data_IF_607712855778
#
_entry.id   IF_607712855778
#
_cell.length_a   1.000
_cell.length_b   1.000
_cell.length_c   1.000
_cell.angle_alpha   90.00
_cell.angle_beta   90.00
_cell.angle_gamma   90.00
#
_symmetry.space_group_name_H-M   'P 1'
#
loop_
_entity.id
_entity.type
_entity.pdbx_description
1 polymer ?
#
# COMPACT_ATOMS: atom_id res chain seq x y z
N UNK A 1 14.09 -11.29 21.04
CA UNK A 1 13.91 -9.90 21.21
C UNK A 1 14.91 -8.85 19.74
N UNK A 2 13.92 -8.43 19.18
CA UNK A 2 14.50 -7.52 18.03
C UNK A 2 14.71 -6.30 18.88
N UNK A 3 16.35 -6.02 18.64
CA UNK A 3 16.68 -4.76 18.50
C UNK A 3 17.01 -3.74 17.33
N UNK A 4 16.13 -2.63 17.38
CA UNK A 4 16.24 -1.66 16.35
C UNK A 4 17.98 -1.31 16.45
N UNK A 5 18.29 -1.31 15.25
CA UNK A 5 20.00 -0.61 14.93
C UNK A 5 20.03 0.57 14.03
N UNK A 6 20.50 1.69 14.60
CA UNK A 6 20.80 2.44 13.22
C UNK A 6 22.09 2.03 12.35
N UNK A 7 21.49 1.97 11.73
CA UNK A 7 22.63 1.58 10.09
C UNK A 7 23.71 2.76 9.85
N UNK A 8 24.77 2.40 10.00
CA UNK A 8 26.11 3.65 9.70
C UNK A 8 25.28 4.00 8.05
N UNK A 9 26.00 5.30 8.31
CA UNK A 9 26.11 6.77 7.08
C UNK A 9 26.42 6.16 5.86
N UNK A 10 27.30 5.51 5.69
CA UNK A 10 28.48 4.57 4.63
C UNK A 10 27.57 3.47 4.36
N UNK A 11 26.78 2.83 4.86
CA UNK A 11 25.95 1.75 4.19
C UNK A 11 24.72 2.41 3.83
N UNK A 12 23.96 3.23 4.15
CA UNK A 12 22.87 3.64 4.08
C UNK A 12 22.49 4.01 2.44
N UNK A 13 23.27 4.39 1.45
CA UNK A 13 23.73 4.91 0.27
C UNK A 13 24.32 3.30 -0.78
N UNK A 14 24.84 2.22 -0.15
CA UNK A 14 24.84 1.31 -1.45
C UNK A 14 23.86 0.22 -1.22
N UNK A 15 23.79 -0.46 -2.17
CA UNK A 15 22.76 -1.60 -2.87
C UNK A 15 23.16 -2.71 -1.90
N UNK A 16 21.98 -3.31 -1.20
CA UNK A 16 22.19 -4.40 0.08
C UNK A 16 22.56 -5.42 -0.99
N UNK A 17 22.78 -5.91 -2.31
CA UNK A 17 22.90 -6.98 -3.54
C UNK A 17 23.59 -5.86 -4.35
N UNK A 18 24.74 -7.18 -4.66
CA UNK A 18 25.71 -6.78 -5.61
C UNK A 18 24.55 -7.42 -6.98
N UNK A 19 25.19 -7.34 -8.48
CA UNK A 19 24.55 -7.83 -9.46
C UNK A 19 24.13 -9.39 -9.82
N UNK A 20 25.62 -10.17 -9.43
CA UNK A 20 25.45 -11.59 -9.34
C UNK A 20 24.40 -11.94 -8.37
N UNK A 21 24.20 -11.24 -7.37
CA UNK A 21 23.20 -11.40 -6.52
C UNK A 21 21.60 -11.18 -6.89
N UNK A 22 21.48 -10.41 -7.59
CA UNK A 22 20.37 -9.69 -8.10
C UNK A 22 20.11 -10.52 -9.18
N UNK A 23 21.04 -11.37 -10.20
CA UNK A 23 20.64 -12.34 -11.00
C UNK A 23 20.52 -13.70 -10.85
N UNK A 24 20.76 -14.33 -9.26
CA UNK A 24 20.50 -15.56 -8.53
C UNK A 24 19.11 -15.28 -8.61
N UNK A 25 18.67 -13.96 -7.59
CA UNK A 25 17.27 -14.00 -7.22
C UNK A 25 15.85 -13.72 -8.28
N UNK A 26 16.29 -13.18 -9.56
CA UNK A 26 15.83 -13.35 -10.51
C UNK A 26 15.50 -14.96 -11.07
N UNK A 27 16.44 -15.56 -11.12
CA UNK A 27 16.14 -16.98 -11.51
C UNK A 27 15.38 -17.22 -10.53
N UNK A 28 15.68 -17.24 -9.51
CA UNK A 28 14.39 -17.71 -8.30
C UNK A 28 12.83 -17.14 -8.64
N UNK A 29 12.68 -16.35 -8.99
CA UNK A 29 11.76 -15.95 -8.90
C UNK A 29 11.12 -16.41 -10.34
N UNK A 30 11.71 -16.20 -11.34
CA UNK A 30 11.69 -17.08 -12.62
C UNK A 30 10.83 -18.62 -12.76
N UNK A 31 11.73 -19.17 -11.47
CA UNK A 31 11.54 -20.73 -11.67
C UNK A 31 10.06 -20.97 -10.83
N UNK A 32 9.83 -19.82 -9.76
CA UNK A 32 8.33 -20.34 -8.85
C UNK A 32 7.65 -19.89 -9.59
N UNK A 33 7.64 -18.67 -10.61
CA UNK A 33 6.42 -18.32 -11.25
C UNK A 33 6.60 -19.62 -12.43
N UNK A 34 7.42 -19.93 -13.09
CA UNK A 34 6.93 -21.20 -14.06
C UNK A 34 6.05 -22.48 -12.92
N UNK A 35 6.58 -22.48 -12.02
CA UNK A 35 5.96 -23.76 -11.27
C UNK A 35 4.77 -23.79 -10.63
N UNK A 36 4.72 -22.20 -9.91
CA UNK A 36 3.00 -21.89 -10.15
C UNK A 36 2.31 -21.80 -11.06
N UNK A 37 2.35 -21.15 -12.13
CA UNK A 37 2.12 -20.82 -13.24
C UNK A 37 1.31 -19.70 -13.69
N UNK A 38 1.87 -18.54 -12.85
CA UNK A 38 1.26 -17.41 -12.39
C UNK A 38 2.42 -16.34 -11.54
N UNK A 39 2.19 -15.46 -11.49
CA UNK A 39 3.21 -14.39 -10.90
C UNK A 39 3.09 -14.46 -9.74
N UNK A 40 4.41 -14.71 -9.31
CA UNK A 40 4.21 -14.20 -7.31
C UNK A 40 4.96 -13.72 -6.79
N UNK A 41 4.31 -13.06 -5.78
CA UNK A 41 5.33 -12.28 -4.40
C UNK A 41 6.00 -13.40 -4.01
N UNK A 42 7.44 -12.91 -3.62
CA UNK A 42 8.46 -13.68 -3.14
C UNK A 42 9.40 -12.78 -1.98
N UNK A 43 9.07 -13.51 -0.80
CA UNK A 43 9.95 -13.22 0.55
C UNK A 43 11.59 -13.74 0.44
N UNK A 44 12.40 -12.52 0.68
CA UNK A 44 14.00 -13.82 0.37
C UNK A 44 14.91 -13.33 1.38
N UNK A 45 15.64 -13.55 2.08
CA UNK A 45 16.75 -12.95 3.32
C UNK A 45 18.36 -13.46 2.47
N UNK A 46 19.01 -12.58 3.04
CA UNK A 46 20.55 -13.07 2.72
C UNK A 46 21.20 -13.74 4.26
N UNK A 47 21.26 -14.87 4.25
CA UNK A 47 22.21 -14.91 5.93
C UNK A 47 23.18 -14.29 6.03
N UNK A 48 23.72 -13.73 7.28
CA UNK A 48 24.94 -12.76 7.37
C UNK A 48 26.08 -14.21 7.73
N UNK A 49 25.74 -15.49 7.86
CA UNK A 49 26.88 -16.36 8.26
C UNK A 49 27.39 -16.92 6.77
N UNK A 50 26.50 -17.40 6.08
CA UNK A 50 26.91 -17.80 4.80
C UNK A 50 27.10 -17.13 3.31
N UNK A 51 26.06 -15.99 3.82
CA UNK A 51 25.89 -14.81 2.39
C UNK A 51 25.47 -15.54 1.67
N UNK A 52 24.16 -16.63 1.44
CA UNK A 52 23.71 -17.35 0.71
C UNK A 52 22.23 -16.60 0.59
N UNK A 53 21.35 -16.66 -0.52
CA UNK A 53 20.11 -15.95 -0.34
C UNK A 53 19.61 -17.24 -0.61
N UNK A 54 18.01 -16.85 0.28
CA UNK A 54 17.02 -17.97 0.50
C UNK A 54 15.86 -17.45 0.73
N UNK A 55 14.96 -18.30 -0.44
CA UNK A 55 13.82 -17.66 -0.37
C UNK A 55 13.00 -18.18 1.02
N UNK A 56 12.12 -16.98 1.46
CA UNK A 56 11.32 -17.55 2.94
C UNK A 56 10.13 -18.10 2.20
N UNK A 57 9.03 -16.97 1.90
CA UNK A 57 7.76 -16.96 0.85
C UNK A 57 7.56 -17.19 -0.22
N UNK A 58 6.76 -17.62 -0.81
CA UNK A 58 6.16 -17.28 -1.93
C UNK A 58 4.49 -17.64 -1.73
N UNK A 59 3.94 -16.22 -2.42
CA UNK A 59 2.40 -16.11 -2.56
C UNK A 59 1.84 -15.86 -3.76
N UNK A 60 1.07 -16.10 -4.24
CA UNK A 60 0.28 -15.10 -5.46
C UNK A 60 0.37 -14.00 -5.33
N UNK A 61 0.64 -13.07 -6.65
CA UNK A 61 0.28 -11.68 -6.78
C UNK A 61 -1.03 -11.98 -7.41
N UNK A 62 -1.52 -10.56 -6.32
CA UNK A 62 -2.76 -10.61 -6.95
C UNK A 62 -3.49 -9.52 -7.36
N UNK A 63 -2.62 -8.38 -7.25
CA UNK A 63 -3.01 -6.97 -7.89
C UNK A 63 -2.72 -6.57 -9.40
N UNK A 64 -1.77 -7.34 -9.65
CA UNK A 64 -1.16 -6.83 -11.13
C UNK A 64 -1.91 -7.97 -12.59
N UNK A 65 -2.27 -9.15 -11.42
CA UNK A 65 -2.86 -9.93 -12.18
C UNK A 65 -4.13 -9.89 -12.70
N UNK A 66 -5.30 -8.96 -11.62
CA UNK A 66 -6.25 -8.74 -12.03
C UNK A 66 -6.46 -7.11 -12.80
N UNK A 67 -5.11 -6.45 -12.53
CA UNK A 67 -5.52 -4.91 -13.06
C UNK A 67 -4.80 -5.74 -14.89
N UNK A 68 -5.79 -5.52 -15.95
CA UNK A 68 -5.88 -5.57 -17.29
C UNK A 68 -4.49 -5.46 -17.52
N UNK A 69 -3.66 -6.86 -17.88
CA UNK A 69 -2.53 -6.59 -19.03
C UNK A 69 -1.85 -4.97 -19.36
N UNK A 70 -1.39 -3.97 -18.79
CA UNK A 70 -0.65 -2.76 -19.70
C UNK A 70 -1.31 -1.33 -19.58
N UNK A 71 -1.87 -1.09 -18.52
CA UNK A 71 -2.30 0.05 -18.38
C UNK A 71 -1.83 0.16 -17.08
N UNK A 72 -1.44 1.74 -16.99
CA UNK A 72 -0.40 2.76 -16.00
C UNK A 72 -1.90 3.79 -15.94
N UNK A 73 -2.52 3.78 -14.42
CA UNK A 73 -3.29 4.77 -14.16
C UNK A 73 -2.70 5.99 -13.38
N UNK A 74 -2.68 7.00 -13.76
CA UNK A 74 -1.89 8.16 -12.91
C UNK A 74 -3.07 8.83 -12.44
N UNK A 75 -4.00 9.08 -11.46
CA UNK A 75 -4.06 9.88 -10.74
C UNK A 75 -3.59 11.56 -10.04
N UNK A 76 -4.49 12.59 -10.29
CA UNK A 76 -3.99 14.23 -10.12
C UNK A 76 -5.22 14.79 -9.76
N UNK A 77 -5.05 15.48 -8.58
CA UNK A 77 -5.83 16.24 -8.08
C UNK A 77 -6.21 17.57 -8.86
N UNK A 78 -7.23 18.03 -9.21
CA UNK A 78 -7.35 19.24 -9.47
C UNK A 78 -8.09 20.53 -8.89
N UNK A 79 -8.29 20.08 -7.70
CA UNK A 79 -8.41 21.15 -6.16
C UNK A 79 -8.37 20.63 -4.95
N UNK A 80 -7.61 21.19 -4.24
CA UNK A 80 -7.44 21.26 -2.99
C UNK A 80 -8.19 21.99 -1.79
N UNK A 81 -8.49 21.19 -0.98
CA UNK A 81 -8.91 22.07 0.22
C UNK A 81 -8.66 22.01 1.99
N UNK A 82 -9.26 21.98 2.56
CA UNK A 82 -8.68 21.55 4.46
C UNK A 82 -7.90 20.21 4.56
N UNK A 83 -6.95 20.04 4.86
CA UNK A 83 -6.43 18.87 5.23
C UNK A 83 -6.65 18.44 6.74
N UNK A 84 -7.15 17.49 6.53
CA UNK A 84 -7.94 16.87 8.40
C UNK A 84 -7.09 16.03 8.83
N UNK A 85 -6.61 14.99 8.13
CA UNK A 85 -5.51 14.20 8.44
C UNK A 85 -4.31 14.27 7.52
N UNK A 86 -3.08 13.70 8.21
CA UNK A 86 -2.19 13.58 7.24
C UNK A 86 -1.48 12.58 7.65
N UNK A 87 -0.56 11.49 6.69
CA UNK A 87 0.58 10.43 7.11
C UNK A 87 1.01 9.95 5.68
N UNK A 88 1.44 8.80 6.24
CA UNK A 88 2.59 8.13 5.01
C UNK A 88 1.38 7.56 3.84
N UNK A 89 1.92 8.18 2.49
CA UNK A 89 1.22 7.67 1.40
C UNK A 89 1.42 6.32 0.70
N UNK A 90 0.54 5.26 0.56
CA UNK A 90 0.63 4.58 0.20
C UNK A 90 -0.56 3.83 -1.41
N UNK A 91 0.38 3.64 -2.11
CA UNK A 91 0.13 3.45 -3.58
C UNK A 91 0.27 4.86 -4.02
N UNK A 92 -0.48 5.60 -5.14
CA UNK A 92 -0.68 6.39 -6.10
C UNK A 92 -1.54 7.00 -6.58
N UNK A 93 -2.91 6.51 -5.93
CA UNK A 93 -4.53 6.46 -5.82
C UNK A 93 -5.11 7.63 -4.83
N UNK A 94 -6.04 7.74 -5.16
CA UNK A 94 -7.30 9.00 -4.58
C UNK A 94 -8.58 7.87 -4.25
N UNK A 95 -9.33 8.17 -3.00
CA UNK A 95 -10.24 7.78 -3.14
C UNK A 95 -11.23 8.69 -2.26
N UNK A 96 -12.49 8.56 -2.54
CA UNK A 96 -13.12 9.62 -1.88
C UNK A 96 -14.53 8.53 -1.69
N UNK A 97 -15.06 9.30 -0.45
CA UNK A 97 -16.30 8.52 0.37
C UNK A 97 -16.27 8.56 1.59
N UNK A 98 -17.39 8.51 2.67
CA UNK A 98 -17.57 9.37 3.48
C UNK A 98 -16.72 8.43 4.43
N UNK A 99 -16.57 8.83 5.54
CA UNK A 99 -15.03 8.24 6.71
C UNK A 99 -16.63 7.16 7.35
N UNK A 100 -15.95 6.33 8.29
CA UNK A 100 -16.37 5.06 8.72
C UNK A 100 -15.02 5.02 9.51
N UNK A 101 -15.57 5.47 11.28
CA UNK A 101 -14.80 5.21 11.84
C UNK A 101 -14.87 3.73 12.62
N UNK A 102 -13.80 2.99 12.39
CA UNK A 102 -13.99 1.55 13.63
C UNK A 102 -13.01 1.11 14.69
N UNK A 103 -13.61 1.41 15.69
CA UNK A 103 -12.85 1.53 16.83
C UNK A 103 -12.86 -0.23 17.17
N UNK A 104 -13.72 -0.67 17.36
CA UNK A 104 -14.02 -2.47 17.91
C UNK A 104 -13.91 -3.25 16.40
N UNK A 105 -13.30 -4.60 16.61
CA UNK A 105 -13.54 -5.23 15.37
C UNK A 105 -15.17 -5.65 15.11
N UNK A 106 -15.96 -5.58 15.90
CA UNK A 106 -17.65 -6.08 16.68
C UNK A 106 -17.83 -4.96 15.22
N UNK A 107 -17.43 -3.97 14.92
CA UNK A 107 -17.95 -2.77 14.43
C UNK A 107 -18.06 -2.91 12.67
N UNK A 108 -16.99 -3.96 12.34
CA UNK A 108 -16.39 -3.89 10.94
C UNK A 108 -17.56 -4.19 9.49
N UNK A 109 -19.24 -4.75 10.23
CA UNK A 109 -20.14 -4.85 9.53
C UNK A 109 -20.78 -3.39 8.90
N UNK A 110 -20.24 -2.45 9.81
CA UNK A 110 -20.75 -0.94 9.38
C UNK A 110 -20.10 -0.81 8.05
N UNK A 111 -19.30 -1.03 7.54
CA UNK A 111 -18.51 -0.82 6.92
C UNK A 111 -18.94 -1.12 5.14
N UNK A 112 -19.29 -0.08 4.61
CA UNK A 112 -19.92 -0.27 3.55
C UNK A 112 -18.74 0.29 1.92
N UNK A 113 -19.45 -0.26 0.78
CA UNK A 113 -18.72 -0.09 -0.29
C UNK A 113 -18.51 1.22 -0.59
N UNK A 114 -17.58 1.87 -0.60
CA UNK A 114 -17.05 3.17 -0.95
C UNK A 114 -16.81 3.94 0.20
N UNK A 115 -16.78 3.46 1.66
CA UNK A 115 -16.26 4.27 2.32
C UNK A 115 -15.36 4.21 2.70
N UNK A 116 -14.55 5.51 3.60
CA UNK A 116 -13.21 5.74 3.56
C UNK A 116 -13.01 4.75 5.33
N UNK A 117 -12.43 4.08 5.14
CA UNK A 117 -12.26 3.23 6.31
C UNK A 117 -11.26 3.87 7.00
N UNK A 118 -11.55 4.29 8.84
CA UNK A 118 -10.57 4.39 9.52
C UNK A 118 -10.54 4.20 10.54
N UNK A 119 -9.59 3.30 11.15
CA UNK A 119 -9.11 2.47 12.30
C UNK A 119 -8.02 3.28 13.26
N UNK A 120 -7.67 2.58 14.66
CA UNK A 120 -6.34 2.86 14.77
C UNK A 120 -5.51 2.25 14.08
N UNK A 121 -5.42 1.25 14.18
CA UNK A 121 -4.60 -0.17 13.36
C UNK A 121 -5.56 -1.06 12.42
N UNK A 122 -5.01 -2.18 11.88
CA UNK A 122 -5.73 -3.09 11.17
C UNK A 122 -4.95 -4.43 11.39
N UNK A 123 -5.44 -5.45 11.30
CA UNK A 123 -4.70 -7.20 11.35
C UNK A 123 -5.49 -7.80 9.84
N UNK A 124 -5.30 -8.92 10.03
CA UNK A 124 -5.46 -9.82 9.45
C UNK A 124 -7.24 -10.16 8.73
N UNK A 125 -8.12 -9.91 10.00
CA UNK A 125 -9.17 -10.15 10.11
C UNK A 125 -10.37 -9.05 9.50
N UNK A 126 -9.13 -8.01 9.17
CA UNK A 126 -10.21 -6.85 8.33
C UNK A 126 -10.00 -6.74 7.47
N UNK A 127 -9.30 -7.57 6.37
CA UNK A 127 -9.05 -8.23 5.00
C UNK A 127 -10.65 -7.41 4.54
N UNK A 128 -11.43 -8.59 4.76
CA UNK A 128 -13.17 -8.71 4.56
C UNK A 128 -13.52 -7.00 3.95
N UNK A 129 -13.35 -5.74 5.26
CA UNK A 129 -13.77 -4.94 5.11
C UNK A 129 -13.16 -4.48 4.12
N UNK A 130 -11.53 -3.97 3.99
CA UNK A 130 -10.94 -3.35 3.99
C UNK A 130 -10.74 -3.53 2.26
N UNK A 131 -11.32 -4.54 1.45
CA UNK A 131 -11.77 -5.00 0.03
C UNK A 131 -13.00 -3.82 -0.36
N UNK A 132 -13.56 -3.26 0.49
CA UNK A 132 -14.82 -2.52 0.46
C UNK A 132 -14.56 -1.27 0.31
N UNK A 133 -13.70 -0.45 0.67
CA UNK A 133 -13.25 0.80 1.13
C UNK A 133 -12.52 1.75 -0.32
N UNK A 134 -12.81 2.51 0.13
CA UNK A 134 -12.32 3.49 -1.45
C UNK A 134 -10.87 3.85 -0.83
N UNK A 135 -10.78 4.13 0.50
CA UNK A 135 -9.20 4.37 1.19
C UNK A 135 -9.52 3.89 2.63
N UNK A 136 -8.21 3.67 2.71
CA UNK A 136 -7.88 2.77 4.16
C UNK A 136 -7.33 4.14 4.81
N UNK A 137 -7.58 4.76 6.44
CA UNK A 137 -6.66 5.84 7.11
C UNK A 137 -6.33 4.69 8.33
N UNK A 138 -5.20 4.95 8.75
CA UNK A 138 -4.94 4.19 9.97
C UNK A 138 -3.92 5.56 11.19
N UNK A 139 -4.25 5.56 11.86
CA UNK A 139 -3.62 6.09 13.11
C UNK A 139 -2.12 5.97 13.36
N UNK A 140 -2.13 4.24 13.65
CA UNK A 140 -0.37 3.99 13.55
C UNK A 140 0.03 2.93 12.74
N UNK A 141 0.91 2.82 12.18
CA UNK A 141 1.62 1.85 11.07
C UNK A 141 2.60 2.56 9.97
N UNK A 142 2.97 1.49 9.19
CA UNK A 142 4.66 2.68 8.41
C UNK A 142 4.25 1.62 7.48
N UNK A 143 5.46 1.89 6.23
CA UNK A 143 5.21 1.43 5.13
C UNK A 143 5.13 -0.10 4.79
N UNK A 144 5.11 -0.82 5.98
CA UNK A 144 5.14 -2.57 5.93
C UNK A 144 4.40 -2.82 6.85
N UNK A 145 3.55 -2.20 7.63
CA UNK A 145 2.38 -2.47 8.66
C UNK A 145 1.06 -3.19 7.55
N UNK A 146 0.50 -3.86 8.30
CA UNK A 146 -0.73 -4.85 7.79
C UNK A 146 -1.84 -3.90 6.48
N UNK A 147 -2.23 -2.80 6.76
CA UNK A 147 -2.38 -2.01 6.19
C UNK A 147 -1.96 -1.81 5.01
N UNK A 148 -0.28 -1.55 5.17
CA UNK A 148 -0.03 -0.81 3.77
C UNK A 148 0.56 -2.01 3.20
N UNK A 149 0.31 -3.21 3.44
CA UNK A 149 0.45 -4.30 2.35
C UNK A 149 -0.69 -4.79 1.75
N UNK A 150 -1.57 -4.88 2.87
CA UNK A 150 -3.16 -5.05 2.14
C UNK A 150 -3.51 -4.01 1.16
N UNK A 151 -3.10 -3.30 1.43
CA UNK A 151 -4.22 -1.38 0.67
C UNK A 151 -3.39 -1.94 -1.45
N UNK A 152 -1.88 -2.55 -1.15
CA UNK A 152 -1.17 -2.68 -2.13
C UNK A 152 -1.55 -3.54 -2.95
N UNK A 153 -1.88 -4.53 -2.13
CA UNK A 153 -2.63 -6.11 -2.75
C UNK A 153 -4.07 -5.65 -3.51
N UNK A 154 -4.46 -5.23 -2.74
CA UNK A 154 -6.13 -5.01 -3.18
C UNK A 154 -6.03 -3.30 -3.86
N UNK A 155 -5.16 -2.82 -4.45
CA UNK A 155 -4.70 -1.24 -5.38
C UNK A 155 -5.67 -0.45 -5.16
N UNK A 156 -5.82 -0.26 -3.92
CA UNK A 156 -6.29 1.03 -3.38
C UNK A 156 -5.73 1.60 -2.09
N UNK A 157 -5.75 2.80 -2.09
CA UNK A 157 -4.87 4.21 -1.63
C UNK A 157 -5.18 3.76 -0.11
N UNK A 158 -4.21 3.91 0.67
CA UNK A 158 -4.38 4.12 1.92
C UNK A 158 -2.90 5.01 2.56
N UNK A 159 -3.52 5.82 4.09
CA UNK A 159 -2.56 6.93 4.43
C UNK A 159 -2.60 6.35 6.04
N UNK A 160 -1.26 5.95 5.78
CA UNK A 160 -0.69 5.43 7.63
C UNK A 160 -0.12 5.88 8.42
N UNK A 161 0.01 6.04 9.65
CA UNK A 161 0.59 6.63 10.47
C UNK A 161 0.15 8.16 10.68
N UNK A 162 -0.99 8.41 10.75
CA UNK A 162 -1.78 9.62 11.06
C UNK A 162 -1.60 10.11 12.04
N UNK A 163 -1.52 9.19 13.25
CA UNK A 163 -1.61 9.56 14.85
C UNK A 163 -2.95 9.69 15.37
N UNK A 164 -3.93 10.29 15.04
CA UNK A 164 -4.89 10.62 15.54
C UNK A 164 -6.58 10.70 14.50
N UNK A 165 -6.24 10.38 13.64
CA UNK A 165 -7.42 10.54 12.36
C UNK A 165 -8.57 9.73 13.08
N UNK A 166 -8.81 9.02 13.76
CA UNK A 166 -9.84 8.84 15.01
C UNK A 166 -10.59 9.42 15.35
N UNK A 167 -9.85 10.22 16.10
CA UNK A 167 -10.45 11.52 16.78
C UNK A 167 -10.60 13.01 15.93
N UNK A 168 -9.96 13.22 14.65
CA UNK A 168 -10.03 14.35 13.74
C UNK A 168 -10.89 14.17 12.72
N UNK A 169 -10.97 13.33 12.43
CA UNK A 169 -12.27 12.97 11.22
C UNK A 169 -13.33 12.49 11.84
N UNK A 170 -14.74 12.77 11.22
CA UNK A 170 -15.70 13.09 11.62
C UNK A 170 -16.57 11.77 10.68
N UNK A 171 -17.76 10.87 11.60
CA UNK A 171 -18.43 9.40 11.02
C UNK A 171 -19.49 10.40 9.96
N UNK A 172 -19.29 9.73 9.27
CA UNK A 172 -19.95 9.91 8.12
C UNK A 172 -19.91 11.27 7.19
N UNK A 173 -18.69 12.13 7.33
CA UNK A 173 -18.09 13.23 6.59
C UNK A 173 -17.76 12.80 5.03
N UNK A 174 -18.11 13.68 4.31
CA UNK A 174 -17.24 13.05 2.73
C UNK A 174 -15.65 13.62 2.93
N UNK A 175 -14.78 12.75 2.50
CA UNK A 175 -13.84 13.09 2.66
C UNK A 175 -13.01 12.84 1.18
N UNK A 176 -11.55 13.31 0.84
CA UNK A 176 -10.94 12.28 -0.24
C UNK A 176 -9.27 12.66 0.57
N UNK A 177 -9.05 11.04 0.48
CA UNK A 177 -7.82 10.70 0.14
C UNK A 177 -7.29 10.31 -0.89
N UNK A 178 -5.64 11.09 -0.59
CA UNK A 178 -5.01 11.36 -1.43
C UNK A 178 -3.67 10.87 -1.00
N UNK A 179 -3.09 9.93 -2.04
CA UNK A 179 -1.52 9.24 -2.31
C UNK A 179 -0.66 10.21 -3.15
N UNK A 180 -1.07 11.09 -4.25
CA UNK A 180 -0.50 11.57 -5.29
C UNK A 180 0.63 12.70 -5.29
N UNK A 181 0.56 13.13 -4.24
CA UNK A 181 1.66 14.11 -3.67
C UNK A 181 2.98 13.87 -3.06
N UNK A 182 3.54 12.80 -3.49
CA UNK A 182 4.96 11.88 -3.28
C UNK A 182 4.37 11.43 -1.80
N UNK A 183 5.30 10.89 -0.47
CA UNK A 183 5.59 10.43 0.48
C UNK A 183 4.64 10.43 1.39
N UNK A 184 3.70 11.57 1.60
CA UNK A 184 2.70 12.15 2.37
C UNK A 184 1.73 12.17 1.95
N UNK A 185 0.92 11.12 2.57
CA UNK A 185 -0.94 11.37 1.95
C UNK A 185 -1.46 11.96 2.92
N UNK A 186 -2.71 12.94 2.15
CA UNK A 186 -3.21 13.62 2.96
C UNK A 186 -5.17 13.59 2.66
N UNK A 187 -5.82 13.87 3.77
CA UNK A 187 -7.25 13.15 3.86
C UNK A 187 -7.75 14.73 3.67
N UNK A 188 -8.49 15.24 2.76
CA UNK A 188 -8.98 16.79 2.34
C UNK A 188 -10.33 16.30 2.94
N UNK A 189 -10.73 17.63 3.07
CA UNK A 189 -12.68 17.53 3.71
C UNK A 189 -13.35 17.89 2.09
N UNK A 190 -14.33 16.99 2.12
CA UNK A 190 -14.86 17.27 0.86
C UNK A 190 -14.36 15.77 -0.24
N UNK A 191 -15.81 15.89 -0.90
CA UNK A 191 -14.97 15.39 -2.53
C UNK A 191 -14.43 16.47 -3.70
N UNK A 192 -13.39 15.61 -4.14
CA UNK A 192 -12.59 16.62 -4.52
C UNK A 192 -12.58 16.27 -6.06
N UNK A 193 -12.70 17.00 -6.68
CA UNK A 193 -11.93 16.54 -8.60
C UNK A 193 -10.63 16.17 -8.54
N UNK A 194 -10.58 14.91 -9.17
CA UNK A 194 -9.54 14.74 -9.85
C UNK A 194 -9.64 14.23 -11.09
N UNK A 195 -8.59 13.80 -11.78
CA UNK A 195 -8.38 13.22 -13.09
C UNK A 195 -7.64 12.09 -12.95
N UNK A 196 -8.03 11.11 -13.56
CA UNK A 196 -7.29 9.28 -14.20
C UNK A 196 -6.54 9.43 -15.56
N UNK A 197 -5.43 10.12 -15.63
CA UNK A 197 -5.02 8.96 -17.28
C UNK A 197 -4.21 8.07 -16.88
N UNK A 198 -5.20 7.10 -18.22
CA UNK A 198 -4.42 5.86 -18.64
C UNK A 198 -3.34 6.00 -19.72
N UNK A 199 -2.06 5.36 -19.92
CA UNK A 199 -1.14 4.85 -19.98
C UNK A 199 -1.41 3.86 -20.53
N UNK A 200 -1.18 3.15 -21.95
CA UNK A 200 -1.24 1.33 -22.20
C UNK A 200 0.61 1.61 -22.21
N UNK A 201 1.42 0.31 -21.52
CA UNK A 201 2.60 0.18 -21.39
C UNK A 201 3.33 -0.62 -22.47
N UNK A 202 1.94 -1.68 -23.19
CA UNK A 202 2.47 -2.17 -24.43
C UNK A 202 2.47 -1.91 -25.70
N UNK A 203 2.76 -0.17 -25.69
CA UNK A 203 3.37 0.47 -26.83
C UNK A 203 4.21 1.28 -26.86
N UNK A 204 4.80 1.03 -25.67
CA UNK A 204 6.10 1.88 -25.73
C UNK A 204 7.48 0.35 -26.22
N UNK A 205 8.60 1.27 -27.16
CA UNK A 205 8.81 0.46 -27.88
C UNK A 205 10.22 0.06 -26.58
N UNK A 206 10.87 -0.90 -27.14
CA UNK A 206 12.09 -1.68 -26.49
C UNK A 206 13.24 -0.82 -26.25
#
# INVERSE_FOLDING_TARGET
SVITEEVEESLRHQFSLNDEEVMELARYAMIIEQHYGRPMDIEWGKDGIDGKLYILQARPETVQSQAGAGKVEKFKLKSFSKVLASGRAIGQKIGVGPVRIVKDPKEMDQVRPGDVLVADMTDPNWEPVMKRASAIVTNRGGRTCHAAIIARELGIPAIVGCGDATETLTEGEIVTASCTEGDTGHVYRGSLDYEITSRDISAMPD
#
